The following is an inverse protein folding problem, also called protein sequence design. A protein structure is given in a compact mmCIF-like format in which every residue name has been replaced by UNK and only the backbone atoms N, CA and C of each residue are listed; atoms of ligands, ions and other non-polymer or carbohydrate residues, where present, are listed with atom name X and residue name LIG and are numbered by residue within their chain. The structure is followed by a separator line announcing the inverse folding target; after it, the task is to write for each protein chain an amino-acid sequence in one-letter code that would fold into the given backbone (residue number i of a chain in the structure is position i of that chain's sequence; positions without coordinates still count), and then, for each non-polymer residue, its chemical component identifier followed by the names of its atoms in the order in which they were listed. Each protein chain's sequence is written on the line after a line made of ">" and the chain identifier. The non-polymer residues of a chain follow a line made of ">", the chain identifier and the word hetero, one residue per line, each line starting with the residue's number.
data_IF_282818816601
#
_entry.id   IF_282818816601
#
_cell.length_a   1.000
_cell.length_b   1.000
_cell.length_c   1.000
_cell.angle_alpha   90.00
_cell.angle_beta   90.00
_cell.angle_gamma   90.00
#
_symmetry.space_group_name_H-M   'P 1'
#
loop_
_entity.id
_entity.type
_entity.pdbx_description
1 polymer ?
#
# COMPACT_ATOMS: atom_id res chain seq x y z
N UNK A 1 -1.00 -13.67 5.35
CA UNK A 1 -0.30 -12.40 5.32
C UNK A 1 0.10 -12.05 6.18
N UNK A 2 0.91 -11.82 7.14
CA UNK A 2 1.87 -11.06 8.08
C UNK A 2 2.26 -9.57 7.75
N UNK A 3 2.27 -8.27 8.61
CA UNK A 3 2.62 -7.18 8.43
C UNK A 3 3.74 -6.66 9.57
N UNK A 4 4.74 -6.52 9.75
CA UNK A 4 5.64 -5.72 10.87
C UNK A 4 6.48 -4.61 10.76
N UNK A 5 6.42 -4.23 11.92
CA UNK A 5 6.84 -2.98 11.86
C UNK A 5 7.96 -2.72 13.44
N UNK A 6 8.98 -3.67 13.59
CA UNK A 6 9.90 -3.39 14.71
C UNK A 6 11.12 -3.75 13.75
N UNK A 7 11.78 -2.92 12.93
CA UNK A 7 12.87 -2.97 12.11
C UNK A 7 12.78 -2.77 10.40
N UNK A 8 13.40 -2.87 9.58
CA UNK A 8 13.18 -2.98 8.11
C UNK A 8 11.63 -3.12 7.72
N UNK A 9 10.74 -2.64 6.81
CA UNK A 9 9.55 -2.90 6.88
C UNK A 9 9.61 -4.01 6.06
N UNK A 10 8.59 -5.47 6.75
CA UNK A 10 8.44 -6.52 5.90
C UNK A 10 7.07 -7.24 5.59
N UNK A 11 7.20 -7.69 4.64
CA UNK A 11 6.19 -8.30 4.36
C UNK A 11 6.32 -9.61 4.40
N UNK A 12 5.25 -10.25 4.98
CA UNK A 12 5.80 -12.32 4.86
C UNK A 12 4.33 -12.55 4.72
N UNK A 13 4.48 -13.06 3.71
CA UNK A 13 3.47 -13.87 2.58
C UNK A 13 3.46 -15.48 3.12
N UNK A 14 2.27 -16.08 2.81
CA UNK A 14 1.95 -17.33 3.20
C UNK A 14 3.02 -18.35 2.95
N UNK A 15 3.58 -18.12 1.92
CA UNK A 15 4.65 -18.72 1.27
C UNK A 15 6.29 -18.76 2.06
N UNK A 16 6.58 -17.57 3.24
CA UNK A 16 7.55 -17.56 4.11
C UNK A 16 8.54 -16.50 3.30
N UNK A 17 8.06 -15.61 1.90
CA UNK A 17 8.77 -14.96 0.97
C UNK A 17 9.35 -13.55 1.55
N UNK A 18 10.00 -12.58 2.13
CA UNK A 18 10.03 -11.43 3.02
C UNK A 18 10.20 -10.53 1.66
N UNK A 19 9.23 -9.60 1.21
CA UNK A 19 8.98 -8.86 0.40
C UNK A 19 9.57 -7.46 1.02
N UNK A 20 11.22 -7.24 0.70
CA UNK A 20 11.07 -5.55 0.82
C UNK A 20 10.60 -4.89 0.22
N UNK A 21 10.15 -3.52 1.19
CA UNK A 21 9.35 -2.53 0.12
C UNK A 21 9.84 -1.55 0.04
N UNK A 22 10.92 -0.94 -0.44
CA UNK A 22 11.42 0.00 -1.39
C UNK A 22 10.90 1.39 -1.11
N UNK A 23 11.48 2.28 -0.17
CA UNK A 23 11.03 3.84 0.07
C UNK A 23 9.58 4.22 1.06
N UNK A 24 10.00 4.88 1.74
CA UNK A 24 9.14 5.52 2.81
C UNK A 24 7.70 5.91 2.58
N UNK A 25 7.48 6.19 1.37
CA UNK A 25 6.22 6.45 1.05
C UNK A 25 4.99 5.22 0.14
N UNK A 26 6.50 4.11 -0.25
CA UNK A 26 5.78 2.73 -0.61
C UNK A 26 5.56 1.99 0.74
N UNK A 27 5.87 1.98 1.56
CA UNK A 27 5.93 1.39 3.32
C UNK A 27 4.80 2.35 3.58
N UNK A 28 4.60 3.40 3.61
CA UNK A 28 3.23 4.65 3.86
C UNK A 28 1.95 4.20 3.06
N UNK A 29 1.99 3.52 2.08
CA UNK A 29 0.96 2.92 0.62
C UNK A 29 0.70 2.03 1.84
N UNK A 30 1.70 0.80 1.68
CA UNK A 30 1.22 -0.33 2.51
C UNK A 30 0.30 -0.40 3.67
N UNK A 31 1.17 0.38 4.61
CA UNK A 31 0.91 0.52 6.33
C UNK A 31 -0.78 1.14 6.30
N UNK A 32 -1.19 2.18 5.19
CA UNK A 32 -2.38 3.42 4.98
C UNK A 32 -3.28 1.87 4.64
N UNK A 33 -3.20 0.75 4.01
CA UNK A 33 -3.90 0.02 3.29
C UNK A 33 -3.83 -1.33 4.19
N UNK A 34 -3.16 -1.32 5.45
CA UNK A 34 -3.38 -2.35 6.21
C UNK A 34 -3.75 -1.76 7.20
N UNK A 35 -3.91 -0.80 7.90
CA UNK A 35 -5.06 -0.33 8.91
C UNK A 35 -6.57 -0.06 8.60
N UNK A 36 -6.50 -0.18 7.64
CA UNK A 36 -8.26 -0.66 7.01
C UNK A 36 -8.01 -1.65 5.73
N UNK A 37 -7.54 -3.16 6.69
CA UNK A 37 -7.26 -4.01 5.42
C UNK A 37 -8.99 -4.76 5.42
N UNK A 38 -9.17 -5.35 3.82
CA UNK A 38 -10.36 -5.90 3.75
C UNK A 38 -11.14 -5.23 2.75
N UNK A 39 -10.75 -3.24 3.29
CA UNK A 39 -12.14 -2.21 2.46
C UNK A 39 -11.48 -1.53 1.64
N UNK A 40 -12.26 -0.84 1.25
CA UNK A 40 -11.31 0.31 0.22
C UNK A 40 -11.43 1.51 1.06
N UNK A 41 -9.73 2.04 0.50
CA UNK A 41 -9.70 3.57 1.15
C UNK A 41 -9.63 4.30 0.20
N UNK A 42 -10.20 5.56 0.42
CA UNK A 42 -10.36 6.79 -0.83
C UNK A 42 -8.89 6.77 -1.45
N UNK A 43 -9.02 7.31 -2.60
CA UNK A 43 -7.73 7.90 -3.13
C UNK A 43 -7.05 9.23 -2.62
N UNK A 44 -7.99 9.90 -2.39
CA UNK A 44 -8.29 11.59 -1.65
C UNK A 44 -7.46 10.96 0.15
N UNK A 45 -7.89 9.98 0.55
CA UNK A 45 -7.55 9.65 2.11
C UNK A 45 -5.92 9.56 1.71
N UNK A 46 -5.84 8.34 0.63
CA UNK A 46 -4.49 8.00 0.54
C UNK A 46 -3.17 9.21 0.28
N UNK A 47 -3.78 10.18 -0.64
CA UNK A 47 -3.04 10.59 -0.86
C UNK A 47 -2.28 11.70 0.36
N UNK A 48 -3.94 12.70 0.72
CA UNK A 48 -3.47 13.00 1.94
C UNK A 48 -2.66 12.36 3.59
N UNK A 49 -2.63 10.85 3.40
CA UNK A 49 -2.17 10.25 4.59
C UNK A 49 -0.54 10.15 4.28
N UNK A 50 -0.37 9.69 2.88
CA UNK A 50 1.14 9.77 2.25
C UNK A 50 1.83 11.21 1.80
N UNK A 51 1.37 12.14 1.60
CA UNK A 51 1.42 13.57 1.74
C UNK A 51 1.66 14.45 2.52
N UNK A 52 0.78 14.53 3.05
CA UNK A 52 0.06 15.70 3.60
C UNK A 52 0.09 16.76 3.18
N UNK A 53 0.23 17.61 3.74
CA UNK A 53 0.31 19.36 3.12
C UNK A 53 1.00 19.40 2.24
N UNK A 54 1.64 18.72 1.32
CA UNK A 54 3.05 18.94 0.40
C UNK A 54 2.56 17.71 -0.98
N UNK A 55 1.55 17.44 -1.16
CA UNK A 55 0.90 16.49 -2.69
C UNK A 55 1.88 17.13 -3.73
N UNK A 56 2.31 16.14 -4.62
CA UNK A 56 2.77 16.45 -5.76
C UNK A 56 1.87 16.81 -6.70
N UNK A 57 2.24 17.88 -7.92
CA UNK A 57 1.28 18.24 -8.60
C UNK A 57 0.26 17.92 -9.23
N UNK A 58 0.61 16.71 -9.21
CA UNK A 58 -0.44 15.54 -10.01
C UNK A 58 -0.48 13.86 -9.25
N UNK A 59 -0.73 14.29 -7.75
CA UNK A 59 -1.12 13.54 -6.68
C UNK A 59 -1.68 12.15 -6.99
N UNK A 60 -2.56 11.85 -8.27
CA UNK A 60 -3.80 11.00 -8.31
C UNK A 60 -2.09 10.07 -9.04
N UNK A 61 -1.48 10.56 -10.40
CA UNK A 61 -0.73 9.73 -10.94
C UNK A 61 0.43 9.22 -10.33
N UNK A 62 0.87 9.90 -9.28
CA UNK A 62 1.45 9.73 -8.08
C UNK A 62 1.53 8.40 -7.54
N UNK A 63 0.04 8.42 -6.78
CA UNK A 63 -0.50 7.22 -5.98
C UNK A 63 -0.81 5.85 -7.17
N UNK A 64 -0.73 5.93 -8.34
CA UNK A 64 -1.23 5.24 -9.25
C UNK A 64 0.17 4.06 -9.69
N UNK A 65 1.44 5.53 -9.74
CA UNK A 65 2.73 4.54 -9.76
C UNK A 65 3.25 3.83 -8.51
N UNK A 66 2.60 4.41 -7.06
CA UNK A 66 3.17 3.85 -5.90
C UNK A 66 2.43 2.65 -6.27
N UNK A 67 1.22 2.33 -6.48
CA UNK A 67 0.29 0.95 -6.02
C UNK A 67 0.73 0.37 -7.02
N UNK A 68 1.32 0.53 -8.64
CA UNK A 68 1.42 -0.13 -9.53
C UNK A 68 3.46 -0.96 -9.40
N UNK A 69 4.03 -0.05 -8.48
CA UNK A 69 5.48 -0.47 -7.68
C UNK A 69 4.78 -1.31 -5.93
N UNK A 70 4.17 -1.22 -5.73
CA UNK A 70 3.47 -1.92 -4.32
C UNK A 70 3.06 -3.42 -5.38
N UNK A 71 2.28 -3.37 -6.19
CA UNK A 71 1.38 -4.92 -6.66
C UNK A 71 3.03 -5.43 -7.47
N UNK A 72 3.81 -5.46 -7.73
CA UNK A 72 5.02 -5.84 -8.10
C UNK A 72 6.08 -6.61 -6.92
N UNK A 73 5.67 -5.89 -5.48
CA UNK A 73 6.40 -6.74 -4.13
C UNK A 73 5.45 -7.65 -3.70
N UNK A 74 4.27 -7.37 -3.99
CA UNK A 74 3.16 -8.28 -3.14
C UNK A 74 2.71 -9.34 -3.99
N UNK A 75 2.24 -10.66 -3.75
CA UNK A 75 1.66 -11.21 -4.69
C UNK A 75 0.61 -10.41 -5.00
N UNK A 76 0.28 -11.53 -6.63
CA UNK A 76 -0.51 -10.70 -7.08
C UNK A 76 -2.22 -11.24 -6.63
N UNK A 77 -2.93 -9.89 -6.88
CA UNK A 77 -4.22 -10.20 -6.46
C UNK A 77 -4.14 -9.03 -4.66
N UNK A 78 -3.25 -9.21 -4.47
CA UNK A 78 -3.06 -8.29 -3.36
C UNK A 78 -3.63 -7.07 -2.94
N UNK A 79 -3.72 -6.51 -4.08
CA UNK A 79 -4.19 -4.86 -4.07
C UNK A 79 -5.07 -4.84 -4.46
N UNK A 80 -6.33 -4.22 -4.76
CA UNK A 80 -7.50 -4.33 -5.43
C UNK A 80 -7.77 -2.74 -5.77
N UNK A 81 -7.66 -2.17 -7.14
CA UNK A 81 -8.53 -0.73 -7.12
C UNK A 81 -9.81 -1.18 -7.11
N UNK A 82 -10.39 0.06 -6.41
CA UNK A 82 -11.97 0.31 -6.79
C UNK A 82 -12.04 1.59 -7.78
N UNK A 83 -13.36 2.05 -7.63
CA UNK A 83 -13.45 3.60 -8.76
C UNK A 83 -13.65 4.08 -7.48
N UNK A 84 -12.90 4.46 -6.73
CA UNK A 84 -12.78 5.31 -5.59
C UNK A 84 -11.95 5.46 -4.84
N UNK A 85 -11.14 4.36 -4.75
CA UNK A 85 -10.16 3.77 -4.11
C UNK A 85 -9.52 2.87 -4.45
N UNK A 86 -8.55 2.08 -3.19
CA UNK A 86 -7.66 1.02 -3.50
C UNK A 86 -7.75 -0.11 -1.85
N UNK A 87 -7.82 -1.23 -2.41
CA UNK A 87 -7.87 -2.19 -0.85
C UNK A 87 -6.64 -3.61 -0.91
N UNK A 88 -6.44 -3.18 0.09
CA UNK A 88 -5.30 -4.87 0.34
C UNK A 88 -6.22 -5.88 1.12
N UNK A 89 -6.46 -7.10 0.03
CA UNK A 89 -6.92 -7.96 0.51
C UNK A 89 -5.92 -8.92 1.24
N UNK A 90 -6.89 -8.99 2.46
CA UNK A 90 -5.90 -10.21 3.43
C UNK A 90 -6.90 -11.32 3.86
N UNK A 91 -6.30 -12.50 3.12
CA UNK A 91 -6.89 -13.36 3.74
C UNK A 91 -7.14 -13.85 4.87
N UNK A 92 -8.42 -14.54 5.29
CA UNK A 92 -8.62 -14.59 7.38
C UNK A 92 -7.91 -15.90 7.44
#
# INVERSE_FOLDING_TARGET
>A
MQIGMLGPFEVRTDGGVLAEVPGARLRGLLIALALIAGHAVPKATLIDWIWGENPPADAANALQRLVSRLRKVLPEGSIEGQPDGYRLRVEP
#
